data_IF_329696897890
#
_entry.id   IF_329696897890
#
_cell.length_a   1.000
_cell.length_b   1.000
_cell.length_c   1.000
_cell.angle_alpha   90.00
_cell.angle_beta   90.00
_cell.angle_gamma   90.00
#
_symmetry.space_group_name_H-M   'P 1'
#
loop_
_entity.id
_entity.type
_entity.pdbx_description
1 polymer ?
#
# COMPACT_ATOMS: atom_id res chain seq x y z
N UNK A 1 -15.07 -1.39 0.20
CA UNK A 1 -14.29 -0.66 -0.50
C UNK A 1 -13.00 -1.37 -0.67
N UNK A 2 -12.62 -1.63 -2.17
CA UNK A 2 -11.30 -1.60 -2.39
C UNK A 2 -10.05 -0.70 -1.76
N UNK A 3 -9.34 -1.12 -1.14
CA UNK A 3 -8.35 -0.53 -1.12
C UNK A 3 -6.94 -0.32 -1.67
N UNK A 4 -6.64 1.35 -1.91
CA UNK A 4 -6.08 1.76 -2.67
C UNK A 4 -4.40 2.04 -2.05
N UNK A 5 -3.34 1.22 -2.56
CA UNK A 5 -2.03 1.35 -1.91
C UNK A 5 -1.39 2.14 -2.98
N UNK A 6 -1.09 3.43 -3.05
CA UNK A 6 0.10 4.32 -3.74
C UNK A 6 1.44 3.62 -3.39
N UNK A 7 2.05 3.50 -4.31
CA UNK A 7 3.32 3.64 -3.81
C UNK A 7 4.14 4.60 -4.72
N UNK A 8 5.42 5.32 -4.24
CA UNK A 8 5.72 6.16 -4.78
C UNK A 8 7.22 6.14 -4.49
N UNK A 9 8.28 6.36 -5.43
CA UNK A 9 9.79 6.30 -5.05
C UNK A 9 10.25 7.60 -5.39
N UNK A 10 11.04 7.87 -3.75
CA UNK A 10 11.51 9.10 -2.92
C UNK A 10 12.67 8.85 -1.93
N UNK A 11 13.59 9.78 -2.28
CA UNK A 11 15.04 9.52 -1.86
C UNK A 11 15.38 8.25 -1.73
N UNK A 12 15.67 7.50 -2.74
CA UNK A 12 15.99 5.91 -2.78
C UNK A 12 15.18 4.99 -1.68
N UNK A 13 13.95 5.59 -1.59
CA UNK A 13 13.17 4.64 -1.38
C UNK A 13 11.85 4.47 -1.87
N UNK A 14 11.27 3.12 -1.54
CA UNK A 14 9.54 3.36 -2.37
C UNK A 14 8.71 3.40 -0.74
N UNK A 15 7.63 4.40 -1.03
CA UNK A 15 7.13 4.61 0.09
C UNK A 15 5.64 4.49 -0.60
N UNK A 16 4.57 3.46 0.71
CA UNK A 16 3.28 2.94 0.25
C UNK A 16 2.49 3.89 1.28
N UNK A 17 1.45 4.10 0.71
CA UNK A 17 0.13 4.97 1.36
C UNK A 17 -0.65 4.55 1.08
N UNK A 18 -1.85 5.02 1.82
CA UNK A 18 -3.40 4.51 1.60
C UNK A 18 -3.84 5.62 1.74
N UNK A 19 -5.27 5.74 0.78
CA UNK A 19 -6.32 7.27 1.13
C UNK A 19 -6.92 6.80 2.62
N UNK A 20 -7.21 7.71 3.69
CA UNK A 20 -7.76 7.78 4.96
C UNK A 20 -6.93 6.44 5.70
N UNK A 21 -6.05 6.07 5.45
CA UNK A 21 -5.16 5.66 6.62
C UNK A 21 -4.06 6.39 6.64
N UNK A 22 -3.40 6.90 7.98
CA UNK A 22 -1.78 7.24 8.59
C UNK A 22 -1.04 6.39 8.53
N UNK A 23 -1.18 4.98 8.01
CA UNK A 23 -0.16 4.22 8.49
C UNK A 23 0.75 3.89 6.79
N UNK A 24 1.95 4.05 7.07
CA UNK A 24 2.68 3.85 5.83
C UNK A 24 3.73 2.76 6.19
N UNK A 25 4.44 2.18 4.53
CA UNK A 25 5.28 1.29 4.82
C UNK A 25 6.36 1.68 3.90
N UNK A 26 7.64 1.43 3.59
CA UNK A 26 8.66 1.83 2.93
C UNK A 26 9.32 0.85 2.44
N UNK A 27 10.20 0.75 1.18
CA UNK A 27 10.85 -0.78 0.97
C UNK A 27 11.89 0.10 0.28
N UNK A 28 13.54 -0.40 -0.15
CA UNK A 28 14.29 -0.11 -0.93
C UNK A 28 14.62 -0.62 -1.53
N UNK A 29 13.98 -2.26 -2.06
CA UNK A 29 13.96 -2.78 -2.80
C UNK A 29 12.79 -2.70 -4.13
N UNK A 30 11.58 -2.65 -3.88
CA UNK A 30 10.61 -2.30 -4.83
C UNK A 30 9.43 -1.70 -4.25
N UNK A 31 8.35 -1.13 -5.32
CA UNK A 31 7.18 -0.87 -4.96
C UNK A 31 6.31 -1.85 -4.18
N UNK A 32 5.93 -2.69 -4.55
CA UNK A 32 5.04 -3.93 -4.70
C UNK A 32 5.67 -4.42 -3.35
N UNK A 33 7.13 -5.24 -2.74
CA UNK A 33 7.07 -5.10 -1.34
C UNK A 33 6.84 -4.00 -0.67
N UNK A 34 7.11 -2.56 -0.80
CA UNK A 34 6.45 -1.35 -0.15
C UNK A 34 4.97 -1.62 0.10
N UNK A 35 4.33 -2.05 -0.69
CA UNK A 35 2.70 -2.37 -0.93
C UNK A 35 2.16 -3.65 0.41
N UNK A 36 3.19 -4.77 -0.01
CA UNK A 36 3.11 -5.87 0.71
C UNK A 36 3.34 -5.59 2.07
N UNK A 37 4.10 -4.63 2.43
CA UNK A 37 4.24 -4.24 4.17
C UNK A 37 3.13 -2.85 4.11
N UNK A 38 2.75 -2.13 3.49
CA UNK A 38 1.31 -1.83 4.19
C UNK A 38 0.30 -3.05 4.42
N UNK A 39 -0.27 -3.76 3.53
CA UNK A 39 -1.30 -4.50 3.28
C UNK A 39 -0.82 -5.74 4.73
N UNK A 40 -0.01 -6.16 4.80
CA UNK A 40 0.22 -6.46 6.22
C UNK A 40 0.04 -5.61 7.92
N UNK A 41 0.55 -4.47 7.23
CA UNK A 41 -0.04 -3.61 8.03
C UNK A 41 -1.41 -2.94 8.60
N UNK A 42 -2.24 -3.31 7.31
CA UNK A 42 -3.63 -3.36 7.24
C UNK A 42 -3.92 -4.51 7.68
N UNK A 43 -3.63 -5.52 8.04
CA UNK A 43 -4.19 -6.77 7.80
C UNK A 43 -4.65 -7.52 7.08
N UNK A 44 -4.40 -7.31 5.60
CA UNK A 44 -4.73 -7.33 4.57
C UNK A 44 -3.70 -8.41 3.89
N UNK A 45 -3.99 -9.77 3.35
CA UNK A 45 -3.39 -9.93 2.58
C UNK A 45 -2.65 -9.76 1.34
N UNK A 46 -1.19 -9.31 1.58
CA UNK A 46 -0.28 -9.21 0.55
C UNK A 46 -0.73 -10.16 -1.19
N UNK A 47 -0.93 -11.16 -0.93
CA UNK A 47 -1.12 -12.18 -2.09
C UNK A 47 -2.05 -11.72 -3.16
N UNK A 48 -2.81 -11.01 -2.61
CA UNK A 48 -4.39 -10.44 -2.97
C UNK A 48 -4.44 -8.81 -3.67
N UNK A 49 -2.94 -8.52 -3.47
CA UNK A 49 -2.45 -7.18 -4.24
C UNK A 49 -2.52 -7.31 -5.85
N UNK A 50 -3.41 -6.81 -6.35
CA UNK A 50 -3.26 -6.57 -7.84
C UNK A 50 -2.76 -5.01 -8.15
N UNK A 51 -1.48 -5.34 -8.83
CA UNK A 51 -1.46 -3.89 -9.39
C UNK A 51 -1.79 -3.56 -10.47
N UNK A 52 -2.03 -2.51 -10.67
CA UNK A 52 -3.15 -1.79 -11.35
C UNK A 52 -2.87 -0.97 -13.01
N UNK A 53 -1.86 -0.56 -12.30
CA UNK A 53 -1.06 0.29 -13.34
C UNK A 53 0.45 1.56 -13.38
N UNK A 54 1.24 1.26 -13.89
CA UNK A 54 2.01 2.57 -13.36
C UNK A 54 1.33 3.61 -14.26
N UNK A 55 1.25 4.40 -13.86
CA UNK A 55 0.77 6.02 -13.92
C UNK A 55 1.77 6.57 -14.97
N UNK A 56 1.58 6.53 -16.48
CA UNK A 56 2.16 6.98 -17.18
C UNK A 56 2.42 8.81 -17.24
N UNK A 57 1.31 9.31 -16.36
CA UNK A 57 1.08 10.53 -16.33
C UNK A 57 1.94 11.01 -15.16
N UNK A 58 2.32 10.02 -14.22
CA UNK A 58 2.88 10.17 -12.98
C UNK A 58 3.99 8.88 -13.07
N UNK A 59 4.92 9.94 -13.62
CA UNK A 59 6.34 9.52 -13.39
C UNK A 59 6.76 8.77 -12.11
N UNK A 60 6.68 7.50 -11.48
CA UNK A 60 7.40 6.98 -10.10
C UNK A 60 6.13 6.85 -8.97
N UNK A 61 5.06 7.03 -9.97
CA UNK A 61 3.82 6.05 -8.85
C UNK A 61 3.34 4.82 -9.47
N UNK A 62 3.11 3.39 -8.60
CA UNK A 62 2.34 2.70 -8.92
C UNK A 62 1.31 1.93 -7.72
N UNK A 63 0.16 1.65 -8.25
CA UNK A 63 -0.89 1.75 -7.97
C UNK A 63 -1.21 -0.10 -7.61
N UNK A 64 -1.36 0.01 -6.38
CA UNK A 64 -1.64 -1.93 -6.16
C UNK A 64 -3.40 -1.57 -5.57
N UNK A 65 -4.43 -2.24 -5.62
CA UNK A 65 -5.75 -2.47 -5.50
C UNK A 65 -5.48 -4.00 -4.84
N UNK A 66 -6.31 -3.68 -3.34
CA UNK A 66 -6.56 -5.05 -2.69
C UNK A 66 -8.09 -4.60 -2.88
N UNK A 67 -8.58 -6.07 -2.71
CA UNK A 67 -10.55 -6.32 -3.35
C UNK A 67 -10.94 -6.15 -1.39
N UNK A 68 -10.06 -6.85 -0.55
CA UNK A 68 -10.84 -6.40 0.85
C UNK A 68 -10.29 -5.06 1.33
N UNK A 69 -11.79 -4.71 2.23
CA UNK A 69 -12.00 -3.49 3.23
C UNK A 69 -10.36 -3.84 4.47
N UNK A 70 -9.34 -2.84 4.51
CA UNK A 70 -8.64 -3.02 5.91
C UNK A 70 -8.88 -3.88 7.04
N UNK A 71 -8.66 -4.14 7.39
CA UNK A 71 -9.33 -4.85 9.02
C UNK A 71 -8.69 -3.50 10.01
N UNK A 72 -9.48 -2.67 10.06
CA UNK A 72 -9.81 -1.42 10.88
C UNK A 72 -9.30 -2.15 12.09
N UNK A 73 -7.78 -1.69 12.94
CA UNK A 73 -7.80 -2.40 14.40
C UNK A 73 -8.89 -2.35 14.57
N UNK A 74 -10.33 -2.98 14.96
CA UNK A 74 -10.83 -2.80 16.49
C UNK A 74 -9.73 -1.79 17.48
N UNK A 75 -9.91 -0.90 18.16
CA UNK A 75 -9.07 -0.43 18.61
C UNK A 75 -8.92 -1.44 20.33
N UNK A 76 -8.07 -2.30 20.13
CA UNK A 76 -8.57 -3.07 21.86
C UNK A 76 -8.17 -1.99 22.91
N UNK A 77 -9.20 -1.50 23.04
CA UNK A 77 -9.64 -0.99 24.73
C UNK A 77 -9.32 -1.81 25.58
N UNK A 78 -8.34 -1.61 26.49
CA UNK A 78 -7.94 -2.21 27.66
C UNK A 78 -7.73 -0.93 28.80
#
# INVERSE_FOLDING_TARGET
>A
MPVEIRTRFTTGTYVATVRGDKRTASNTISARQAAEALARKLGLDPTKLRETQRDLLRSGVELFVHPETPKAKEVANG
#
